data_IF_708744110862
#
_entry.id   IF_708744110862
#
_cell.length_a   1.000
_cell.length_b   1.000
_cell.length_c   1.000
_cell.angle_alpha   90.00
_cell.angle_beta   90.00
_cell.angle_gamma   90.00
#
_symmetry.space_group_name_H-M   'P 1'
#
loop_
_entity.id
_entity.type
_entity.pdbx_description
1 polymer ?
#
# COMPACT_ATOMS: atom_id res chain seq x y z
N UNK A 1 66.20 -57.16 -13.25
CA UNK A 1 65.01 -56.93 -12.31
C UNK A 1 64.88 -55.00 -12.05
N UNK A 2 63.83 -55.20 -12.73
CA UNK A 2 63.05 -53.42 -12.50
C UNK A 2 62.15 -53.67 -11.77
N UNK A 3 62.43 -52.30 -10.96
CA UNK A 3 61.19 -52.33 -9.88
C UNK A 3 59.95 -50.83 -10.54
N UNK A 4 59.09 -51.01 -10.90
CA UNK A 4 58.17 -50.64 -11.76
C UNK A 4 57.17 -49.43 -10.24
N UNK A 5 57.51 -48.52 -10.24
CA UNK A 5 57.13 -47.29 -9.21
C UNK A 5 55.83 -47.64 -9.58
N UNK A 6 54.72 -47.41 -8.47
CA UNK A 6 52.98 -47.13 -9.09
C UNK A 6 52.51 -45.96 -8.23
N UNK A 7 52.66 -44.85 -9.23
CA UNK A 7 52.23 -43.47 -8.26
C UNK A 7 51.12 -43.00 -8.75
N UNK A 8 50.09 -43.59 -7.16
CA UNK A 8 48.83 -43.29 -6.87
C UNK A 8 48.42 -41.47 -6.96
N UNK A 9 47.76 -41.32 -8.00
CA UNK A 9 47.76 -39.86 -8.54
C UNK A 9 46.17 -39.55 -7.59
N UNK A 10 45.83 -39.30 -6.33
CA UNK A 10 44.78 -38.72 -5.46
C UNK A 10 44.08 -37.36 -6.03
N UNK A 11 43.06 -37.58 -7.01
CA UNK A 11 42.12 -36.31 -7.49
C UNK A 11 41.21 -35.92 -6.19
N UNK A 12 41.57 -34.39 -5.92
CA UNK A 12 40.67 -34.62 -5.19
C UNK A 12 39.59 -33.51 -5.80
N UNK A 13 38.64 -33.95 -5.52
CA UNK A 13 37.06 -33.30 -6.50
C UNK A 13 36.81 -31.90 -5.33
N UNK A 14 36.90 -31.06 -6.04
CA UNK A 14 36.80 -30.09 -4.33
C UNK A 14 34.66 -29.44 -4.98
N UNK A 15 34.54 -30.07 -4.68
CA UNK A 15 32.89 -29.76 -4.64
C UNK A 15 32.29 -28.72 -4.32
N UNK A 16 32.10 -27.69 -4.84
CA UNK A 16 31.72 -26.16 -4.92
C UNK A 16 30.55 -26.03 -4.08
N UNK A 17 30.62 -25.67 -3.13
CA UNK A 17 28.54 -25.48 -2.21
C UNK A 17 28.25 -24.29 -3.13
N UNK A 18 27.51 -24.28 -4.05
CA UNK A 18 26.89 -23.38 -4.89
C UNK A 18 25.57 -22.77 -3.96
N UNK A 19 26.21 -22.30 -2.63
CA UNK A 19 24.96 -21.12 -1.82
C UNK A 19 24.03 -20.38 -2.60
N UNK A 20 22.70 -21.10 -2.87
CA UNK A 20 21.80 -20.08 -3.21
C UNK A 20 21.21 -19.57 -2.26
N UNK A 21 21.85 -18.18 -2.00
CA UNK A 21 21.47 -17.28 -1.07
C UNK A 21 19.68 -16.87 -1.72
N UNK A 22 18.63 -17.72 -1.40
CA UNK A 22 17.38 -16.59 -1.65
C UNK A 22 17.24 -15.59 -1.21
N UNK A 23 17.90 -14.64 -1.94
CA UNK A 23 17.41 -12.90 -1.65
C UNK A 23 15.24 -13.14 -1.83
N UNK A 24 15.46 -12.99 -0.65
CA UNK A 24 13.39 -12.51 -0.43
C UNK A 24 13.35 -11.09 -1.54
N UNK A 25 12.82 -11.54 -2.23
CA UNK A 25 12.99 -10.47 -3.47
C UNK A 25 12.21 -9.63 -3.05
N UNK A 26 13.22 -8.24 -2.70
CA UNK A 26 12.36 -7.07 -2.20
C UNK A 26 11.45 -6.30 -3.62
N UNK A 27 10.06 -6.39 -3.16
CA UNK A 27 8.97 -5.76 -4.05
C UNK A 27 9.28 -4.69 -4.85
N UNK A 28 9.84 -4.45 -6.11
CA UNK A 28 10.18 -3.44 -6.69
C UNK A 28 8.85 -2.54 -6.93
N UNK A 29 9.05 -1.19 -6.34
CA UNK A 29 7.90 -0.64 -5.61
C UNK A 29 7.94 0.93 -5.85
N UNK A 30 7.83 1.85 -6.48
CA UNK A 30 7.68 3.56 -6.25
C UNK A 30 7.90 3.77 -4.54
N UNK A 31 9.13 3.90 -4.14
CA UNK A 31 9.09 4.52 -2.87
C UNK A 31 8.74 6.05 -2.65
N UNK A 32 7.78 6.26 -1.71
CA UNK A 32 7.22 7.88 -1.53
C UNK A 32 7.71 8.03 -0.24
N UNK A 33 8.26 9.39 -0.02
CA UNK A 33 9.16 9.20 0.97
C UNK A 33 7.75 10.52 2.30
N UNK A 34 8.32 10.59 3.61
CA UNK A 34 7.55 11.91 4.49
C UNK A 34 5.92 12.29 4.00
N UNK A 35 5.60 11.03 3.26
CA UNK A 35 3.36 10.72 3.51
C UNK A 35 2.88 11.40 4.90
N UNK A 36 2.11 12.12 4.97
CA UNK A 36 1.18 12.26 6.25
C UNK A 36 0.66 11.55 6.21
N UNK A 37 0.14 11.32 6.95
CA UNK A 37 -1.10 9.74 6.97
C UNK A 37 -1.92 10.35 8.98
N UNK A 38 -2.91 9.91 8.74
CA UNK A 38 -4.13 10.22 9.60
C UNK A 38 -4.77 8.95 9.96
N UNK A 39 -5.62 9.21 10.96
CA UNK A 39 -6.24 7.98 10.94
C UNK A 39 -7.85 7.89 11.17
N UNK A 40 -8.97 6.91 10.45
CA UNK A 40 -9.98 7.54 11.01
C UNK A 40 -10.84 5.98 11.81
N UNK A 41 -11.91 5.85 12.10
CA UNK A 41 -12.42 5.10 12.47
C UNK A 41 -14.14 5.39 11.31
N UNK A 42 -14.61 3.86 11.43
CA UNK A 42 -16.54 3.74 11.12
C UNK A 42 -17.02 4.81 12.47
N UNK A 43 -16.92 4.80 13.51
CA UNK A 43 -17.51 5.29 14.80
C UNK A 43 -17.32 6.81 14.96
N UNK A 44 -16.50 7.42 13.61
CA UNK A 44 -16.91 9.11 13.49
C UNK A 44 -18.41 9.38 12.78
N UNK A 45 -18.31 10.46 13.33
CA UNK A 45 -19.96 11.10 12.91
C UNK A 45 -19.98 11.37 11.67
N UNK A 46 -18.84 11.61 10.83
CA UNK A 46 -19.10 11.93 9.69
C UNK A 46 -18.92 10.76 8.79
N UNK A 47 -18.68 9.23 9.48
CA UNK A 47 -18.64 7.83 8.98
C UNK A 47 -19.85 7.26 9.41
N UNK A 48 -20.06 7.55 10.02
CA UNK A 48 -21.40 6.58 11.15
C UNK A 48 -22.59 6.24 10.09
N UNK A 49 -23.01 7.41 9.21
CA UNK A 49 -23.82 6.89 8.41
C UNK A 49 -23.76 6.29 7.33
N UNK A 50 -22.16 5.93 7.16
CA UNK A 50 -21.70 4.69 6.00
C UNK A 50 -22.02 3.40 6.62
N UNK A 51 -21.71 3.43 7.86
CA UNK A 51 -21.20 2.51 8.90
C UNK A 51 -19.69 1.80 8.74
N UNK A 52 -19.47 0.71 8.40
CA UNK A 52 -18.30 -0.10 8.73
C UNK A 52 -17.98 -0.30 7.21
N UNK A 53 -18.22 0.11 6.25
CA UNK A 53 -18.11 0.56 4.72
C UNK A 53 -17.06 1.32 4.23
N UNK A 54 -15.90 0.79 2.99
CA UNK A 54 -15.43 2.17 2.46
C UNK A 54 -16.43 2.57 1.03
N UNK A 55 -16.03 3.44 0.75
CA UNK A 55 -16.20 4.18 -0.45
C UNK A 55 -16.65 3.38 -1.68
N UNK A 56 -15.90 2.15 -2.27
CA UNK A 56 -16.20 1.16 -3.08
C UNK A 56 -17.64 0.20 -2.70
N UNK A 57 -17.80 0.02 -1.27
CA UNK A 57 -19.05 -0.85 -0.97
C UNK A 57 -18.22 -1.76 -0.14
N UNK A 58 -17.49 -2.08 0.27
CA UNK A 58 -16.78 -3.14 0.84
C UNK A 58 -16.48 -3.17 2.45
N UNK A 59 -16.60 -3.94 3.07
CA UNK A 59 -16.01 -3.85 4.41
C UNK A 59 -14.76 -3.16 4.56
N UNK A 60 -14.79 -2.55 5.32
CA UNK A 60 -13.34 -1.79 6.00
C UNK A 60 -12.57 -3.12 6.96
N UNK A 61 -11.14 -3.13 6.22
CA UNK A 61 -10.27 -4.32 6.45
C UNK A 61 -9.10 -3.55 7.53
N UNK A 62 -9.14 -4.61 8.50
CA UNK A 62 -8.10 -4.25 9.16
C UNK A 62 -7.43 -5.94 9.72
N UNK A 63 -7.21 -6.57 8.50
CA UNK A 63 -6.16 -7.77 8.91
C UNK A 63 -4.62 -7.75 7.95
N UNK A 64 -3.74 -8.44 7.37
CA UNK A 64 -3.10 -8.25 6.38
C UNK A 64 -3.16 -7.21 5.75
N UNK A 65 -4.13 -7.30 5.42
CA UNK A 65 -4.33 -6.18 3.97
C UNK A 65 -5.53 -5.13 5.15
N UNK A 66 -5.04 -3.70 4.94
CA UNK A 66 -5.73 -2.47 5.95
C UNK A 66 -6.64 -1.85 4.75
N UNK A 67 -7.96 -1.20 4.90
CA UNK A 67 -8.39 -0.08 4.25
C UNK A 67 -7.36 1.19 4.14
N UNK A 68 -7.61 2.43 3.78
CA UNK A 68 -7.08 3.43 3.46
C UNK A 68 -8.10 4.52 2.57
N UNK A 69 -7.86 5.51 3.37
CA UNK A 69 -8.61 6.65 2.60
C UNK A 69 -7.15 7.86 2.06
N UNK A 70 -7.65 8.38 0.47
CA UNK A 70 -6.99 9.28 0.15
C UNK A 70 -7.56 9.87 -0.91
N UNK A 71 -6.96 10.88 -1.39
CA UNK A 71 -7.30 11.64 -2.56
C UNK A 71 -7.21 11.00 -3.85
N UNK A 72 -8.12 10.39 -4.81
CA UNK A 72 -8.15 9.15 -5.62
C UNK A 72 -7.52 10.18 -7.08
N UNK A 73 -7.44 11.37 -6.41
CA UNK A 73 -6.48 12.16 -8.10
C UNK A 73 -5.18 11.85 -7.73
N UNK A 74 -4.11 11.44 -6.58
CA UNK A 74 -3.13 11.77 -6.16
C UNK A 74 -2.98 9.84 -6.34
N UNK A 75 -3.63 8.94 -5.42
CA UNK A 75 -3.74 7.69 -4.98
C UNK A 75 -5.26 7.01 -5.26
N UNK A 76 -5.39 6.63 -6.65
CA UNK A 76 -6.31 6.11 -7.15
C UNK A 76 -6.87 4.41 -6.76
N UNK A 77 -8.33 4.57 -6.68
CA UNK A 77 -8.61 3.29 -5.84
C UNK A 77 -8.01 1.95 -6.22
N UNK A 78 -7.52 1.48 -5.43
CA UNK A 78 -7.08 0.02 -5.74
C UNK A 78 -5.43 0.35 -5.47
N UNK A 79 -4.78 1.38 -5.55
CA UNK A 79 -3.68 1.59 -5.05
C UNK A 79 -3.28 0.61 -3.93
N UNK A 80 -2.20 -0.02 -3.82
CA UNK A 80 -1.70 -0.94 -2.65
C UNK A 80 -0.40 -0.44 -2.03
N UNK A 81 0.15 -0.40 -1.52
CA UNK A 81 1.11 0.14 -0.77
C UNK A 81 1.59 -0.45 0.74
N UNK A 82 2.52 -0.32 0.80
CA UNK A 82 3.03 -1.00 2.53
C UNK A 82 3.88 0.33 3.04
N UNK A 83 3.90 0.51 4.67
CA UNK A 83 4.81 1.71 5.03
C UNK A 83 5.93 1.02 5.36
N UNK A 84 6.49 1.64 5.08
CA UNK A 84 7.91 1.13 6.28
C UNK A 84 7.92 0.96 7.61
N UNK A 85 8.79 -0.19 7.57
CA UNK A 85 8.95 -1.06 8.99
C UNK A 85 7.20 -1.42 9.46
N UNK A 86 6.37 -1.20 8.52
CA UNK A 86 5.11 -1.92 8.96
C UNK A 86 5.02 -3.34 7.86
N UNK A 87 4.51 -4.39 8.96
CA UNK A 87 4.12 -5.87 8.21
C UNK A 87 2.83 -5.92 7.69
N UNK A 88 1.91 -4.61 7.30
CA UNK A 88 0.81 -4.78 6.97
C UNK A 88 0.85 -4.03 5.72
N UNK A 89 -0.04 -4.43 5.01
CA UNK A 89 -0.41 -4.14 3.48
C UNK A 89 -1.52 -3.20 3.52
N UNK A 90 -1.47 -2.32 2.98
CA UNK A 90 -2.66 -1.01 2.88
C UNK A 90 -2.82 -1.04 1.20
N UNK A 91 -4.85 -0.99 1.22
CA UNK A 91 -5.41 -0.67 0.17
C UNK A 91 -5.94 0.62 0.00
N UNK A 92 -5.84 1.61 -0.74
CA UNK A 92 -7.06 2.60 -1.09
C UNK A 92 -8.20 2.36 -1.76
N UNK A 93 -9.30 2.02 -0.89
CA UNK A 93 -10.52 1.81 -0.83
C UNK A 93 -11.83 2.85 -0.52
N UNK A 94 -10.82 4.02 -0.15
CA UNK A 94 -12.01 4.78 0.78
C UNK A 94 -11.26 6.66 0.36
N UNK A 95 -11.89 6.85 0.46
CA UNK A 95 -11.97 8.71 0.40
C UNK A 95 -12.26 9.59 1.59
N UNK A 96 -11.91 10.83 1.45
CA UNK A 96 -12.19 11.76 2.30
C UNK A 96 -12.66 13.53 2.18
N UNK A 97 -13.32 14.14 2.37
CA UNK A 97 -13.54 15.07 1.61
C UNK A 97 -12.08 16.05 2.71
N UNK A 98 -11.86 16.06 3.62
CA UNK A 98 -10.95 16.85 4.03
C UNK A 98 -9.31 16.09 3.58
N UNK A 99 -9.43 15.37 2.54
CA UNK A 99 -8.29 14.46 1.94
C UNK A 99 -7.88 14.94 1.15
N UNK A 100 -8.67 15.64 0.12
CA UNK A 100 -8.62 16.19 -1.34
C UNK A 100 -7.39 17.55 -1.21
N UNK A 101 -6.80 17.65 -1.79
CA UNK A 101 -6.00 18.51 -2.25
C UNK A 101 -4.64 18.03 -0.87
N UNK A 102 -4.75 17.57 -0.27
CA UNK A 102 -3.97 17.47 1.03
C UNK A 102 -2.58 16.38 0.75
N UNK A 103 -2.97 15.73 -0.48
CA UNK A 103 -1.75 14.72 -0.27
C UNK A 103 -1.58 13.62 0.98
N UNK A 104 -2.37 13.77 2.12
CA UNK A 104 -2.40 12.44 3.07
C UNK A 104 -3.27 11.33 2.81
N UNK A 105 -2.73 10.06 3.41
CA UNK A 105 -3.57 9.15 3.40
C UNK A 105 -3.84 9.10 4.56
N UNK A 106 -5.47 8.46 5.08
CA UNK A 106 -5.82 8.07 6.41
C UNK A 106 -6.09 6.73 6.13
N UNK A 107 -5.62 6.08 7.52
CA UNK A 107 -5.35 4.71 8.00
C UNK A 107 -6.62 4.27 8.38
N UNK A 108 -7.70 3.56 8.30
CA UNK A 108 -8.26 2.90 9.23
C UNK A 108 -7.99 2.38 10.27
N UNK A 109 -8.63 2.48 11.16
CA UNK A 109 -8.32 2.02 12.56
C UNK A 109 -9.98 1.18 13.33
N UNK A 110 -9.85 0.45 13.73
CA UNK A 110 -11.18 -0.29 14.22
C UNK A 110 -11.69 0.86 15.76
N UNK A 111 -11.21 1.16 16.13
CA UNK A 111 -11.27 1.85 17.42
C UNK A 111 -10.74 3.29 17.84
N UNK A 112 -11.22 4.11 18.42
CA UNK A 112 -11.21 5.37 18.92
C UNK A 112 -9.61 5.50 19.64
N UNK A 113 -9.61 4.63 19.99
CA UNK A 113 -8.20 4.67 21.18
C UNK A 113 -7.19 3.96 19.84
N UNK A 114 -7.07 3.17 19.12
CA UNK A 114 -6.39 2.70 17.76
C UNK A 114 -6.41 4.29 17.51
N UNK A 115 -7.08 4.82 16.57
CA UNK A 115 -7.21 6.05 15.76
C UNK A 115 -6.08 7.16 16.34
N UNK A 116 -6.25 7.22 18.29
CA UNK A 116 -5.33 8.30 18.75
C UNK A 116 -4.22 7.65 18.94
N UNK A 117 -4.37 6.29 18.73
CA UNK A 117 -2.49 5.84 18.84
C UNK A 117 -1.95 6.42 17.53
N UNK A 118 -2.39 6.12 16.64
CA UNK A 118 -1.86 6.60 15.10
C UNK A 118 -1.63 7.54 15.24
N UNK A 119 -2.39 8.61 15.50
CA UNK A 119 -2.72 10.08 15.33
C UNK A 119 -2.18 10.08 14.18
N UNK A 120 -1.59 11.71 14.58
CA UNK A 120 -0.88 12.35 13.22
C UNK A 120 0.98 12.13 12.89
N UNK A 121 1.28 11.39 11.92
CA UNK A 121 2.64 11.03 11.69
C UNK A 121 3.16 11.05 9.86
N UNK A 122 4.32 11.42 9.34
CA UNK A 122 5.02 11.44 8.28
C UNK A 122 5.56 9.96 8.07
N UNK A 123 5.34 9.05 7.47
CA UNK A 123 5.66 7.87 7.20
C UNK A 123 6.35 7.93 5.58
N UNK A 124 7.42 7.28 5.49
CA UNK A 124 7.51 6.48 4.17
C UNK A 124 7.00 5.43 3.81
N UNK A 125 6.27 5.55 2.42
CA UNK A 125 5.68 4.05 2.17
C UNK A 125 6.12 3.88 0.40
N UNK A 126 5.59 2.21 0.31
CA UNK A 126 6.28 1.73 -0.83
C UNK A 126 4.99 1.45 -1.27
N UNK A 127 4.62 2.14 -2.75
CA UNK A 127 3.76 1.63 -3.75
C UNK A 127 4.12 0.45 -4.20
N UNK A 128 3.40 -0.75 -3.99
CA UNK A 128 3.72 -2.19 -4.62
C UNK A 128 2.96 -2.45 -5.93
N UNK A 129 1.46 -1.60 -6.00
CA UNK A 129 0.67 -1.78 -7.40
C UNK A 129 0.12 -0.27 -7.39
N UNK A 130 0.09 0.57 -8.40
CA UNK A 130 -1.00 1.58 -8.77
C UNK A 130 -2.61 1.10 -8.86
N UNK A 131 -3.23 2.27 -8.15
CA UNK A 131 -4.65 1.77 -8.49
C UNK A 131 -5.25 2.32 -9.99
N UNK A 132 -6.88 2.44 -10.70
CA UNK A 132 -7.17 2.76 -11.67
C UNK A 132 -7.44 3.95 -11.37
N UNK A 133 -7.42 5.33 -12.08
CA UNK A 133 -8.24 6.72 -12.53
C UNK A 133 -9.03 6.42 -12.86
N UNK A 134 -9.48 5.45 -14.36
CA UNK A 134 -10.28 5.61 -14.26
C UNK A 134 -11.45 4.52 -13.82
N UNK A 135 -11.08 3.78 -13.24
CA UNK A 135 -11.87 3.40 -11.92
C UNK A 135 -12.57 4.25 -11.40
N UNK A 136 -11.45 4.79 -10.63
CA UNK A 136 -11.87 5.85 -9.54
C UNK A 136 -12.90 7.12 -10.16
N UNK A 137 -12.85 7.48 -11.78
CA UNK A 137 -14.21 8.15 -12.15
C UNK A 137 -15.04 7.58 -12.22
N UNK A 138 -15.19 6.55 -12.61
CA UNK A 138 -16.25 5.40 -12.95
C UNK A 138 -16.91 5.42 -11.63
N UNK A 139 -16.21 5.09 -10.78
CA UNK A 139 -17.17 5.02 -9.09
C UNK A 139 -18.11 6.36 -8.52
N UNK A 140 -16.93 7.22 -8.68
CA UNK A 140 -17.54 8.91 -8.22
C UNK A 140 -18.01 9.64 -9.74
N UNK A 141 -18.54 9.28 -10.50
CA UNK A 141 -18.88 9.62 -11.29
C UNK A 141 -20.53 10.16 -10.36
N UNK A 142 -21.36 9.40 -10.22
CA UNK A 142 -22.84 9.43 -9.76
C UNK A 142 -22.86 9.95 -8.39
N UNK A 143 -21.56 10.58 -7.87
CA UNK A 143 -21.12 11.42 -6.49
C UNK A 143 -20.62 12.51 -7.36
N UNK A 144 -20.69 12.74 -8.27
CA UNK A 144 -20.12 14.41 -9.04
C UNK A 144 -21.10 15.87 -8.60
N UNK A 145 -22.55 15.39 -7.60
CA UNK A 145 -23.09 16.56 -6.60
C UNK A 145 -21.99 16.99 -5.69
N UNK A 146 -21.18 16.24 -4.78
CA UNK A 146 -20.07 16.03 -3.87
C UNK A 146 -19.09 17.48 -4.40
N UNK A 147 -18.59 18.48 -3.44
CA UNK A 147 -17.53 19.63 -4.50
C UNK A 147 -16.15 18.79 -4.13
N UNK A 148 -15.61 18.04 -3.24
CA UNK A 148 -15.00 17.41 -3.17
C UNK A 148 -14.48 16.28 -4.25
N UNK A 149 -15.55 15.61 -4.49
CA UNK A 149 -15.72 14.20 -5.64
C UNK A 149 -15.34 15.58 -6.99
N UNK A 150 -16.18 15.92 -6.87
CA UNK A 150 -16.11 17.23 -9.09
C UNK A 150 -14.53 17.52 -8.60
N UNK A 151 -13.98 18.28 -7.84
CA UNK A 151 -12.75 18.13 -7.26
C UNK A 151 -11.72 17.08 -8.27
N UNK A 152 -11.69 16.25 -7.25
CA UNK A 152 -10.82 14.81 -7.56
C UNK A 152 -11.16 14.34 -9.07
N UNK A 153 -12.34 14.45 -9.80
CA UNK A 153 -12.10 14.23 -11.10
C UNK A 153 -11.71 14.86 -12.09
N UNK A 154 -11.99 16.14 -11.99
CA UNK A 154 -11.13 17.54 -12.38
C UNK A 154 -9.92 17.14 -12.55
N UNK A 155 -9.22 17.25 -11.76
CA UNK A 155 -7.61 16.56 -11.47
C UNK A 155 -7.42 15.74 -12.40
N UNK A 156 -8.27 14.58 -12.07
CA UNK A 156 -7.85 13.01 -13.28
C UNK A 156 -7.71 13.86 -14.56
N UNK A 157 -9.14 14.45 -14.64
CA UNK A 157 -9.04 14.75 -16.11
C UNK A 157 -8.21 15.72 -16.79
N UNK A 158 -7.47 16.50 -15.96
CA UNK A 158 -6.33 17.13 -16.96
C UNK A 158 -5.03 16.64 -16.45
N UNK A 159 -5.04 15.90 -16.00
CA UNK A 159 -3.59 14.76 -16.13
C UNK A 159 -3.56 13.65 -17.09
N UNK A 160 -4.97 13.17 -17.45
CA UNK A 160 -4.93 12.23 -18.49
C UNK A 160 -4.66 13.11 -19.78
#
# INVERSE_FOLDING_TARGET
MIRIALTCLVACVAATLSSCSSTSGVKKGTRITSVRTTAYTHSESDHIIYGARTAVGTPLKYGNVRSAAADWSVYPVGTIFQIEGSPYIYQVDDYGSALVGTNTIDIYQPTKEHMKQWGVRNVNIRVLRWGSFSKSVAIMKDRAKYDHVRKMVQRISRSS
#
